data_IF_226834711699
#
_entry.id   IF_226834711699
#
_cell.length_a   1.000
_cell.length_b   1.000
_cell.length_c   1.000
_cell.angle_alpha   90.00
_cell.angle_beta   90.00
_cell.angle_gamma   90.00
#
_symmetry.space_group_name_H-M   'P 1'
#
loop_
_entity.id
_entity.type
_entity.pdbx_description
1 polymer ?
#
# COMPACT_ATOMS: atom_id res chain seq x y z
N UNK A 1 -18.50 -50.04 22.05
CA UNK A 1 -19.04 -49.07 21.92
C UNK A 1 -17.42 -47.88 21.48
N UNK A 2 -16.90 -47.66 20.36
CA UNK A 2 -16.24 -46.70 19.66
C UNK A 2 -15.39 -46.63 18.57
N UNK A 3 -16.71 -46.93 17.45
CA UNK A 3 -15.88 -46.56 15.90
C UNK A 3 -16.58 -45.70 15.35
N UNK A 4 -17.74 -44.71 16.19
CA UNK A 4 -18.57 -43.74 15.53
C UNK A 4 -17.69 -42.55 15.33
N UNK A 5 -16.67 -42.11 15.96
CA UNK A 5 -16.31 -40.80 16.39
C UNK A 5 -15.26 -40.49 15.67
N UNK A 6 -14.60 -41.91 15.08
CA UNK A 6 -13.40 -41.69 14.12
C UNK A 6 -13.86 -41.30 12.79
N UNK A 7 -15.20 -41.95 12.40
CA UNK A 7 -15.54 -41.38 10.73
C UNK A 7 -16.01 -39.84 10.46
N UNK A 8 -16.55 -39.57 11.73
CA UNK A 8 -16.82 -38.30 11.63
C UNK A 8 -16.17 -36.88 11.64
N UNK A 9 -14.60 -36.95 12.20
CA UNK A 9 -12.91 -36.11 11.95
C UNK A 9 -12.72 -36.40 10.45
N UNK A 10 -12.95 -37.64 9.94
CA UNK A 10 -11.89 -37.60 8.71
C UNK A 10 -12.97 -37.32 7.34
N UNK A 11 -13.88 -37.30 7.70
CA UNK A 11 -15.01 -36.85 6.47
C UNK A 11 -14.97 -35.11 6.65
N UNK A 12 -15.13 -34.50 7.86
CA UNK A 12 -15.16 -32.95 7.98
C UNK A 12 -13.72 -32.60 7.36
N UNK A 13 -12.84 -33.58 7.60
CA UNK A 13 -11.18 -32.89 7.59
C UNK A 13 -11.21 -32.53 5.68
N UNK A 14 -11.75 -33.69 5.08
CA UNK A 14 -11.64 -34.49 3.92
C UNK A 14 -12.26 -33.08 3.01
N UNK A 15 -13.81 -32.53 3.16
CA UNK A 15 -14.58 -31.66 3.14
C UNK A 15 -13.73 -30.47 3.32
N UNK A 16 -13.33 -29.63 3.99
CA UNK A 16 -12.61 -28.81 4.66
C UNK A 16 -10.92 -28.43 3.62
N UNK A 17 -11.01 -29.99 3.05
CA UNK A 17 -9.59 -29.72 1.92
C UNK A 17 -10.16 -29.69 0.42
N UNK A 18 -11.18 -30.48 0.36
CA UNK A 18 -12.00 -29.43 -1.20
C UNK A 18 -12.06 -28.39 -1.22
N UNK A 19 -13.08 -27.88 0.15
CA UNK A 19 -12.95 -26.52 -0.23
C UNK A 19 -12.18 -25.34 -0.14
N UNK A 20 -10.70 -25.82 0.61
CA UNK A 20 -9.46 -24.69 0.31
C UNK A 20 -9.28 -25.06 -0.68
N UNK A 21 -9.05 -26.05 -1.42
CA UNK A 21 -8.55 -26.46 -2.74
C UNK A 21 -9.42 -25.53 -4.01
N UNK A 22 -11.04 -25.95 -3.61
CA UNK A 22 -11.82 -24.90 -4.67
C UNK A 22 -11.44 -23.54 -4.63
N UNK A 23 -11.41 -22.82 -3.09
CA UNK A 23 -10.84 -21.22 -2.91
C UNK A 23 -9.36 -21.16 -3.41
N UNK A 24 -8.53 -22.10 -3.52
CA UNK A 24 -7.64 -21.83 -4.32
C UNK A 24 -7.43 -21.66 -5.73
N UNK A 25 -7.58 -22.65 -6.07
CA UNK A 25 -8.25 -22.56 -7.49
C UNK A 25 -9.13 -21.29 -8.55
N UNK A 26 -9.86 -20.92 -7.33
CA UNK A 26 -10.92 -19.44 -7.72
C UNK A 26 -9.57 -18.78 -7.61
N UNK A 27 -8.82 -18.21 -6.69
CA UNK A 27 -7.91 -17.18 -6.59
C UNK A 27 -6.95 -17.03 -7.58
N UNK A 28 -6.23 -18.57 -8.08
CA UNK A 28 -5.24 -18.49 -8.94
C UNK A 28 -5.81 -17.89 -10.37
N UNK A 29 -7.12 -18.28 -10.66
CA UNK A 29 -8.26 -17.94 -12.22
C UNK A 29 -8.46 -16.46 -11.69
N UNK A 30 -8.81 -15.69 -11.08
CA UNK A 30 -9.16 -14.27 -10.88
C UNK A 30 -7.79 -13.59 -10.65
N UNK A 31 -6.84 -14.28 -10.26
CA UNK A 31 -5.04 -13.60 -10.53
C UNK A 31 -4.73 -13.27 -11.69
N UNK A 32 -4.90 -14.67 -12.13
CA UNK A 32 -4.53 -14.49 -13.99
C UNK A 32 -5.30 -13.99 -14.66
N UNK A 33 -6.57 -13.69 -14.21
CA UNK A 33 -7.46 -12.67 -14.98
C UNK A 33 -6.92 -11.48 -15.02
N UNK A 34 -6.66 -10.63 -13.71
CA UNK A 34 -6.02 -9.55 -13.38
C UNK A 34 -4.69 -9.20 -13.90
N UNK A 35 -3.72 -9.99 -14.18
CA UNK A 35 -2.62 -10.10 -14.46
C UNK A 35 -3.00 -9.44 -16.53
N UNK A 36 -3.63 -10.23 -16.95
CA UNK A 36 -4.30 -10.24 -17.99
C UNK A 36 -4.80 -8.70 -18.63
N UNK A 37 -5.50 -8.47 -17.76
CA UNK A 37 -6.49 -7.19 -17.62
C UNK A 37 -5.20 -6.26 -17.19
N UNK A 38 -4.47 -5.81 -16.52
CA UNK A 38 -3.22 -4.92 -16.10
C UNK A 38 -2.27 -4.70 -17.35
N UNK A 39 -2.23 -6.05 -18.14
CA UNK A 39 -1.02 -6.05 -19.60
C UNK A 39 -0.91 -5.14 -20.27
N UNK A 40 -1.85 -4.42 -20.97
CA UNK A 40 -2.01 -3.67 -21.88
C UNK A 40 -1.95 -2.00 -21.27
N UNK A 41 -2.19 -1.76 -19.98
CA UNK A 41 -1.68 -0.89 -19.52
C UNK A 41 -0.37 -0.23 -18.94
N UNK A 42 0.14 -1.49 -18.94
CA UNK A 42 1.53 -1.66 -18.70
C UNK A 42 2.31 -1.34 -19.60
N UNK A 43 1.86 -2.31 -20.98
CA UNK A 43 2.52 -1.57 -22.10
C UNK A 43 2.27 -0.42 -22.70
N UNK A 44 1.09 0.36 -22.37
CA UNK A 44 0.56 1.44 -22.99
C UNK A 44 1.96 2.91 -22.08
N UNK A 45 1.78 2.28 -20.64
CA UNK A 45 3.36 3.27 -20.14
C UNK A 45 4.36 2.84 -20.14
N UNK A 46 5.06 1.64 -20.79
CA UNK A 46 6.44 0.98 -21.25
C UNK A 46 6.48 1.85 -22.96
N UNK A 47 5.36 1.75 -23.71
CA UNK A 47 5.55 2.82 -24.62
C UNK A 47 5.83 4.46 -24.82
N UNK A 48 5.21 5.20 -23.68
CA UNK A 48 4.96 6.40 -23.65
C UNK A 48 5.97 6.54 -23.07
N UNK A 49 6.51 6.07 -21.55
CA UNK A 49 7.75 6.21 -21.21
C UNK A 49 9.33 6.26 -22.06
N UNK A 50 9.04 5.41 -23.57
CA UNK A 50 10.72 4.86 -24.76
C UNK A 50 10.29 6.46 -25.09
N UNK A 51 9.17 6.61 -25.43
CA UNK A 51 8.47 7.87 -26.48
C UNK A 51 9.19 9.27 -25.49
N UNK A 52 8.63 9.34 -24.61
CA UNK A 52 8.52 10.59 -23.71
C UNK A 52 9.88 11.07 -22.56
N UNK A 53 10.93 9.82 -22.30
CA UNK A 53 11.55 9.71 -21.31
C UNK A 53 12.36 10.78 -20.89
N UNK A 54 12.95 11.86 -21.38
CA UNK A 54 13.38 13.39 -21.18
C UNK A 54 12.54 13.88 -20.66
N UNK A 55 10.91 14.05 -21.22
CA UNK A 55 10.01 14.87 -20.61
C UNK A 55 9.50 14.18 -19.62
N UNK A 56 9.39 13.31 -18.89
CA UNK A 56 9.38 11.93 -18.07
C UNK A 56 9.71 12.18 -16.68
N UNK A 57 11.64 12.29 -16.76
CA UNK A 57 12.88 12.39 -16.50
C UNK A 57 12.64 13.86 -15.30
N UNK A 58 12.16 14.74 -16.53
CA UNK A 58 12.18 16.63 -15.94
C UNK A 58 10.50 16.67 -14.81
N UNK A 59 10.03 15.58 -15.12
CA UNK A 59 8.17 16.04 -14.57
C UNK A 59 8.89 16.12 -12.84
N UNK A 60 8.48 17.33 -12.69
CA UNK A 60 8.36 18.10 -10.88
C UNK A 60 7.72 17.14 -10.12
N UNK A 61 8.53 16.26 -9.17
CA UNK A 61 7.84 15.45 -7.95
C UNK A 61 8.45 16.23 -6.54
N UNK A 62 7.47 16.76 -6.01
CA UNK A 62 8.13 17.46 -4.97
C UNK A 62 8.42 16.27 -3.66
N UNK A 63 9.13 16.52 -2.70
CA UNK A 63 8.94 15.62 -1.70
C UNK A 63 7.98 15.89 -0.69
N UNK A 64 7.35 14.92 -0.03
CA UNK A 64 5.40 15.16 0.42
C UNK A 64 4.66 15.11 -0.26
N UNK A 65 4.94 15.71 -1.43
CA UNK A 65 3.67 15.40 -2.77
C UNK A 65 2.80 13.94 -2.59
N UNK A 66 1.66 14.43 -2.49
CA UNK A 66 0.44 12.81 -2.75
C UNK A 66 0.00 12.76 -3.77
N UNK A 67 0.34 11.67 -4.79
CA UNK A 67 -0.13 11.46 -5.63
C UNK A 67 -0.80 9.85 -6.42
N UNK A 68 -1.96 9.77 -7.11
CA UNK A 68 -2.04 8.29 -7.12
C UNK A 68 -1.16 7.91 -7.83
N UNK A 69 -0.69 6.56 -7.83
CA UNK A 69 0.69 5.88 -8.04
C UNK A 69 0.10 4.41 -8.60
N UNK A 70 -0.09 3.71 -10.39
CA UNK A 70 -0.40 2.79 -10.91
C UNK A 70 0.01 1.79 -10.21
N UNK A 71 0.16 1.10 -9.60
CA UNK A 71 1.30 -0.48 -9.08
C UNK A 71 0.71 -1.48 -9.79
N UNK A 72 -0.23 -1.14 -10.63
CA UNK A 72 -0.42 -2.60 -11.22
C UNK A 72 -0.98 -3.95 -10.18
N UNK A 73 -0.62 -5.47 -11.25
CA UNK A 73 -0.84 -6.28 -10.58
C UNK A 73 0.63 -7.05 -10.43
N UNK A 74 1.03 -6.93 -8.92
CA UNK A 74 2.10 -7.62 -8.39
C UNK A 74 2.13 -8.87 -7.67
N UNK A 75 2.62 -9.59 -7.12
CA UNK A 75 2.56 -10.92 -6.43
C UNK A 75 2.97 -10.76 -5.14
N UNK A 76 2.07 -11.77 -4.52
CA UNK A 76 1.79 -11.75 -2.62
C UNK A 76 1.33 -10.62 -2.69
N UNK A 77 1.67 -10.15 -1.05
CA UNK A 77 1.47 -8.89 -0.06
C UNK A 77 1.82 -7.80 -0.86
N UNK A 78 2.72 -8.00 -2.09
CA UNK A 78 3.07 -6.16 -2.73
C UNK A 78 1.71 -5.38 -3.22
N UNK A 79 2.43 -4.01 -3.32
CA UNK A 79 1.15 -3.08 -3.33
C UNK A 79 0.52 -3.55 -4.63
N UNK A 80 -1.01 -3.63 -5.12
CA UNK A 80 -0.97 -3.80 -6.26
C UNK A 80 -2.38 -2.57 -6.83
N UNK A 81 -3.01 -2.40 -8.06
CA UNK A 81 -3.76 -1.40 -8.47
C UNK A 81 -3.28 -0.15 -8.29
N UNK A 82 -4.41 0.89 -8.21
CA UNK A 82 -4.07 2.39 -8.34
C UNK A 82 -4.20 2.70 -6.75
N UNK A 83 -3.33 3.39 -6.02
CA UNK A 83 -3.76 4.35 -4.63
C UNK A 83 -2.78 5.66 -4.66
N UNK A 84 -3.46 6.42 -3.64
CA UNK A 84 -2.52 7.74 -3.60
C UNK A 84 -1.04 7.20 -2.65
N UNK A 85 0.19 7.51 -2.75
CA UNK A 85 1.30 7.51 -2.44
C UNK A 85 1.67 8.47 -2.16
N UNK A 86 2.27 8.92 -0.85
CA UNK A 86 3.56 9.62 -0.56
C UNK A 86 4.83 9.87 -1.36
N UNK A 87 5.07 11.17 -2.09
CA UNK A 87 6.73 10.96 -2.46
C UNK A 87 7.75 11.29 -1.04
N UNK A 88 8.74 10.30 -0.89
CA UNK A 88 9.77 10.48 0.19
C UNK A 88 11.07 10.65 0.24
N UNK A 89 11.28 10.76 -1.66
CA UNK A 89 12.18 10.64 -1.98
C UNK A 89 12.98 12.11 -1.75
N UNK A 90 14.15 12.56 -1.69
CA UNK A 90 14.65 13.79 -2.24
C UNK A 90 14.75 14.41 -3.58
N UNK A 91 14.25 15.87 -2.97
CA UNK A 91 14.19 16.78 -4.35
C UNK A 91 15.10 16.89 -5.21
N UNK A 92 16.76 16.78 -4.95
CA UNK A 92 17.46 16.72 -5.85
C UNK A 92 17.72 15.45 -6.81
N UNK A 93 17.19 14.18 -6.14
CA UNK A 93 17.07 12.54 -6.69
C UNK A 93 15.85 12.94 -7.75
N UNK A 94 14.99 13.29 -7.00
CA UNK A 94 13.20 13.75 -7.90
C UNK A 94 13.59 14.45 -8.98
N UNK A 95 14.55 15.35 -9.44
CA UNK A 95 14.88 16.69 -10.39
C UNK A 95 15.44 15.89 -11.66
N UNK A 96 16.38 14.81 -11.11
CA UNK A 96 17.43 14.07 -11.78
C UNK A 96 17.03 13.12 -12.36
N UNK A 97 16.36 11.87 -11.78
CA UNK A 97 15.91 10.70 -11.89
C UNK A 97 14.34 10.18 -12.55
N UNK A 98 14.50 9.36 -13.27
CA UNK A 98 13.11 9.07 -13.94
C UNK A 98 12.32 8.42 -13.03
N UNK A 99 12.68 8.02 -11.66
CA UNK A 99 12.04 7.37 -10.43
C UNK A 99 12.26 7.99 -9.62
N UNK A 100 11.04 7.80 -8.38
CA UNK A 100 11.31 8.40 -7.35
C UNK A 100 11.00 7.36 -6.05
N UNK A 101 11.12 8.02 -4.90
CA UNK A 101 10.43 6.86 -3.76
C UNK A 101 9.39 6.98 -3.34
N UNK A 102 8.64 6.02 -2.95
CA UNK A 102 6.89 6.60 -2.55
C UNK A 102 6.71 5.51 -1.36
N UNK A 103 5.85 6.43 -0.34
CA UNK A 103 5.36 5.19 0.45
C UNK A 103 3.65 5.09 -0.09
N UNK A 104 3.18 4.02 0.23
CA UNK A 104 1.73 3.78 -0.11
C UNK A 104 0.79 3.88 1.34
N UNK A 105 -0.30 4.70 0.69
CA UNK A 105 -1.04 5.18 1.79
C UNK A 105 -2.61 4.11 1.54
N UNK A 106 -3.03 3.76 2.77
CA UNK A 106 -4.20 2.74 2.74
C UNK A 106 -5.05 2.91 4.18
N UNK A 107 -6.49 2.96 3.52
CA UNK A 107 -7.43 3.45 4.18
C UNK A 107 -8.06 2.27 5.33
N UNK A 108 -6.95 1.05 5.54
CA UNK A 108 -7.34 0.73 6.36
C UNK A 108 -6.46 0.42 7.11
N UNK A 109 -7.01 1.47 8.83
CA UNK A 109 -6.56 1.42 9.94
C UNK A 109 -6.16 0.09 10.76
N UNK A 110 -4.84 0.30 10.94
CA UNK A 110 -4.49 -0.87 12.06
C UNK A 110 -4.13 -0.36 13.46
N UNK A 111 -5.21 -0.03 14.03
CA UNK A 111 -4.94 0.82 15.18
C UNK A 111 -5.35 -0.43 16.45
N UNK A 112 -3.91 0.38 17.15
CA UNK A 112 -3.49 -0.87 18.99
C UNK A 112 -4.75 -0.59 19.52
N UNK A 113 -5.27 -1.39 19.94
CA UNK A 113 -6.55 -1.39 21.26
C UNK A 113 -6.13 -2.14 22.36
N UNK A 114 -6.88 -2.15 23.75
CA UNK A 114 -6.32 -2.19 25.03
C UNK A 114 -6.66 -3.95 24.97
N UNK A 115 -6.03 -5.26 25.18
CA UNK A 115 -5.98 -6.41 24.94
C UNK A 115 -7.30 -6.75 25.79
N UNK A 116 -7.69 -6.07 27.15
CA UNK A 116 -8.97 -6.66 27.71
C UNK A 116 -10.14 -6.13 26.95
N UNK A 117 -10.55 -4.87 26.90
CA UNK A 117 -11.27 -4.52 26.41
C UNK A 117 -11.64 -3.80 24.57
N UNK A 118 -10.38 -4.32 24.43
CA UNK A 118 -10.53 -4.23 22.30
C UNK A 118 -11.23 -2.43 21.84
N UNK A 119 -10.96 -1.84 23.24
CA UNK A 119 -10.51 0.13 22.72
C UNK A 119 -9.90 0.67 21.95
N UNK A 120 -10.08 1.34 21.33
CA UNK A 120 -9.08 2.12 20.73
C UNK A 120 -7.69 3.04 21.68
N UNK A 121 -6.56 2.91 21.74
CA UNK A 121 -5.71 3.76 22.44
C UNK A 121 -5.66 4.52 21.41
N UNK A 122 -5.90 5.68 22.45
CA UNK A 122 -5.61 7.26 21.93
C UNK A 122 -4.99 8.37 22.72
N UNK A 123 -4.21 9.13 21.37
CA UNK A 123 -2.97 10.13 22.12
C UNK A 123 -3.54 10.97 23.02
N UNK A 124 -2.95 11.95 23.53
CA UNK A 124 -3.71 13.27 24.23
C UNK A 124 -4.75 14.27 23.30
N UNK A 125 -4.36 14.19 21.98
CA UNK A 125 -5.21 15.04 21.28
C UNK A 125 -6.35 14.02 20.64
N UNK A 126 -6.52 12.48 21.22
CA UNK A 126 -7.74 12.06 21.03
C UNK A 126 -7.68 11.24 20.20
N UNK A 127 -6.38 11.40 19.24
CA UNK A 127 -6.32 10.37 17.78
C UNK A 127 -5.81 9.43 17.92
N UNK A 128 -6.32 8.00 17.27
CA UNK A 128 -5.68 6.79 17.49
C UNK A 128 -4.45 6.65 17.06
N UNK A 129 -3.46 5.87 17.92
CA UNK A 129 -2.25 4.91 18.02
C UNK A 129 -2.28 3.85 16.82
N UNK A 130 -1.45 3.94 15.61
CA UNK A 130 -1.29 2.54 14.72
C UNK A 130 -0.77 1.56 15.67
N UNK A 131 -1.16 0.50 15.20
CA UNK A 131 -0.86 -1.40 15.83
C UNK A 131 0.81 -1.34 15.86
N UNK A 132 1.10 -0.72 14.13
CA UNK A 132 2.48 -1.23 13.77
C UNK A 132 3.42 0.11 13.94
N UNK A 133 4.41 -0.05 14.49
CA UNK A 133 5.25 1.23 14.25
C UNK A 133 5.57 1.73 13.24
N UNK A 134 6.16 0.88 12.45
CA UNK A 134 5.98 1.22 10.90
C UNK A 134 4.61 2.22 10.02
N UNK A 135 3.86 2.17 10.77
CA UNK A 135 2.68 3.05 10.24
C UNK A 135 2.50 4.48 10.65
N UNK A 136 1.95 5.53 10.01
CA UNK A 136 1.86 6.83 10.16
C UNK A 136 0.50 7.05 9.47
N UNK A 137 -0.65 7.50 11.05
CA UNK A 137 -1.95 8.11 10.33
C UNK A 137 -1.48 9.52 9.44
N UNK A 138 -2.82 9.58 8.61
CA UNK A 138 -2.60 11.14 7.65
C UNK A 138 -4.26 11.01 7.65
N UNK A 139 -4.45 12.17 8.43
CA UNK A 139 -6.19 12.74 8.63
C UNK A 139 -6.96 13.17 7.92
N UNK A 140 -8.20 12.98 7.26
CA UNK A 140 -8.79 13.46 6.15
C UNK A 140 -9.09 15.33 6.99
N UNK A 141 -9.53 15.18 7.90
CA UNK A 141 -9.74 16.54 8.39
C UNK A 141 -8.44 17.57 8.62
N UNK A 142 -7.08 16.93 8.50
CA UNK A 142 -6.03 17.64 8.46
C UNK A 142 -5.81 18.14 7.05
N UNK A 143 -6.22 17.14 6.15
CA UNK A 143 -5.88 17.05 4.55
C UNK A 143 -7.25 16.45 3.69
N UNK A 144 -7.73 17.52 3.40
CA UNK A 144 -8.74 17.52 2.51
C UNK A 144 -8.72 16.51 1.69
N UNK A 145 -7.69 16.86 0.83
CA UNK A 145 -7.21 16.36 -0.47
C UNK A 145 -7.60 14.52 -0.22
N UNK A 146 -7.64 14.08 0.89
CA UNK A 146 -7.39 12.75 1.03
C UNK A 146 -9.15 12.01 1.31
N UNK A 147 -9.19 11.34 0.68
CA UNK A 147 -10.92 10.84 0.30
C UNK A 147 -11.11 10.21 2.21
N UNK A 148 -10.18 9.72 2.96
CA UNK A 148 -10.90 8.52 4.03
C UNK A 148 -9.53 8.99 4.70
N UNK A 149 -9.57 8.30 6.22
CA UNK A 149 -8.11 8.91 7.15
C UNK A 149 -7.19 7.71 6.78
N UNK A 150 -6.02 7.71 6.37
CA UNK A 150 -5.20 6.42 5.65
C UNK A 150 -4.09 6.66 6.50
N UNK A 151 -3.30 5.40 6.82
CA UNK A 151 -2.29 4.67 6.94
C UNK A 151 -1.07 5.18 6.29
N UNK A 152 0.13 5.97 6.34
CA UNK A 152 1.26 5.46 5.25
C UNK A 152 2.31 4.31 5.79
N UNK A 153 2.69 3.80 4.88
CA UNK A 153 3.00 1.84 5.40
C UNK A 153 4.68 2.24 4.90
N UNK A 154 5.66 3.05 5.71
CA UNK A 154 6.87 2.88 5.48
C UNK A 154 7.62 1.65 5.24
N UNK A 155 7.22 0.42 5.71
CA UNK A 155 7.62 -0.87 5.37
C UNK A 155 7.50 -1.20 3.98
N UNK A 156 6.62 -0.84 3.51
CA UNK A 156 6.52 -0.97 1.72
C UNK A 156 7.40 0.38 1.24
N UNK A 157 7.90 0.75 1.39
CA UNK A 157 8.47 2.28 0.61
C UNK A 157 8.67 1.25 -0.62
N UNK A 158 8.81 1.78 -2.02
CA UNK A 158 9.42 1.38 -2.91
C UNK A 158 9.77 2.20 -3.67
N UNK A 159 10.67 1.78 -5.04
CA UNK A 159 10.85 2.88 -6.09
C UNK A 159 9.88 2.65 -7.13
N UNK A 160 9.53 3.79 -7.56
CA UNK A 160 8.63 3.85 -8.89
C UNK A 160 8.59 4.41 -9.85
N UNK A 161 8.67 3.99 -11.21
CA UNK A 161 8.68 5.11 -11.82
C UNK A 161 7.77 6.33 -12.23
N UNK A 162 8.17 7.68 -12.78
CA UNK A 162 7.29 8.40 -12.54
C UNK A 162 6.24 8.70 -14.10
N UNK A 163 5.95 7.82 -14.62
CA UNK A 163 5.07 7.43 -15.40
C UNK A 163 3.68 6.75 -15.03
N UNK A 164 3.67 6.31 -13.89
CA UNK A 164 3.03 5.56 -13.02
C UNK A 164 2.25 6.53 -12.15
N UNK A 165 2.50 7.59 -11.82
CA UNK A 165 2.41 8.68 -10.51
C UNK A 165 1.27 9.87 -11.75
N UNK A 166 0.12 9.53 -11.70
CA UNK A 166 -1.01 9.95 -12.08
C UNK A 166 -1.27 11.62 -10.96
N UNK A 167 -2.39 11.73 -10.85
CA UNK A 167 -3.01 13.27 -10.92
C UNK A 167 -2.23 14.05 -9.02
N UNK A 168 -1.86 14.65 -9.02
CA UNK A 168 -1.41 15.53 -7.68
C UNK A 168 -2.91 15.82 -7.13
N UNK A 169 -2.95 15.00 -5.97
CA UNK A 169 -3.89 15.64 -4.73
C UNK A 169 -3.70 16.25 -3.72
N UNK A 170 -1.94 16.22 -3.07
CA UNK A 170 -2.07 17.70 -2.44
C UNK A 170 -0.49 17.50 -1.64
N UNK A 171 -0.63 18.10 -0.32
CA UNK A 171 0.72 17.92 -0.04
C UNK A 171 0.69 17.86 1.50
N UNK A 172 1.57 17.21 2.09
CA UNK A 172 1.89 16.89 3.50
C UNK A 172 2.82 18.24 4.12
N UNK A 173 2.25 18.67 5.35
CA UNK A 173 3.22 19.36 5.72
C UNK A 173 4.73 19.10 6.37
N UNK A 174 5.93 19.82 6.86
CA UNK A 174 6.82 19.05 7.26
C UNK A 174 6.72 18.69 8.23
N UNK A 175 5.79 18.76 9.34
CA UNK A 175 5.70 18.10 10.16
C UNK A 175 5.70 16.56 10.34
N UNK A 176 4.34 16.36 9.57
CA UNK A 176 4.28 15.41 8.98
C UNK A 176 5.22 14.36 8.21
N UNK A 177 6.02 14.98 7.16
CA UNK A 177 7.48 14.78 6.79
C UNK A 177 8.12 14.03 7.30
N UNK A 178 8.82 14.73 8.73
CA UNK A 178 9.30 14.39 9.82
C UNK A 178 8.88 13.20 10.73
N UNK A 179 7.79 12.68 10.93
CA UNK A 179 6.84 11.58 11.48
C UNK A 179 7.59 10.75 10.50
N UNK A 180 7.23 10.79 8.47
CA UNK A 180 7.31 9.59 8.31
C UNK A 180 8.87 9.11 8.32
N UNK A 181 9.71 10.22 7.80
CA UNK A 181 10.99 9.81 8.38
C UNK A 181 11.61 9.24 9.18
N UNK A 182 10.72 9.63 10.53
CA UNK A 182 11.32 8.72 11.93
C UNK A 182 11.02 7.49 11.80
N UNK A 183 9.48 7.35 11.13
CA UNK A 183 9.24 5.61 11.06
C UNK A 183 9.82 4.80 9.64
N UNK A 184 10.18 5.64 8.63
CA UNK A 184 10.77 5.20 7.84
C UNK A 184 12.13 4.62 8.15
N UNK A 185 13.29 5.68 9.20
CA UNK A 185 14.24 5.11 9.84
C UNK A 185 13.79 4.06 10.69
N UNK A 186 13.06 3.85 11.38
CA UNK A 186 12.69 2.47 12.33
C UNK A 186 12.51 1.19 11.06
N UNK A 187 11.97 1.54 10.18
CA UNK A 187 11.32 0.61 9.25
C UNK A 187 12.64 0.04 8.29
N UNK A 188 14.19 0.48 8.14
CA UNK A 188 15.06 0.07 8.04
C UNK A 188 16.21 -0.29 8.64
N UNK A 189 15.85 0.14 10.35
CA UNK A 189 16.59 -0.18 11.22
C UNK A 189 17.48 0.90 11.24
N UNK A 190 17.44 1.61 11.17
CA UNK A 190 18.67 3.29 10.97
C UNK A 190 18.20 4.47 12.08
#
# INVERSE_FOLDING_TARGET
MNKEHEHGGAFRASAEKRERNSRTEYAKKLKTKQIYDWLPLQLEMAHHWIEHEKTQTKRNMARGAVHFCQFGENIGCEQNEERPVVIISNNTVNSTSGNVLVIPLTKNLKIRTFPKTGQPILTKEGNPIPRFQSHYFLFKNKYDFLAFDSAAKTEETTSVSKIRLKDHLGSLDEEDISRLETRLKWSFGL
#
